data_IF_871943376020
#
_entry.id   IF_871943376020
#
_cell.length_a   1.000
_cell.length_b   1.000
_cell.length_c   1.000
_cell.angle_alpha   90.00
_cell.angle_beta   90.00
_cell.angle_gamma   90.00
#
_symmetry.space_group_name_H-M   'P 1'
#
loop_
_entity.id
_entity.type
_entity.pdbx_description
1 polymer ?
#
# COMPACT_ATOMS: atom_id res chain seq x y z
N UNK A 1 -25.86 35.71 -23.54
CA UNK A 1 -26.61 34.60 -23.84
C UNK A 1 -25.64 33.96 -24.47
N UNK A 2 -25.75 32.73 -24.87
CA UNK A 2 -24.63 31.34 -24.99
C UNK A 2 -23.41 30.90 -24.76
N UNK A 3 -23.08 29.96 -23.94
CA UNK A 3 -23.37 28.42 -24.11
C UNK A 3 -22.08 28.10 -24.39
N UNK A 4 -21.77 27.50 -23.29
CA UNK A 4 -20.79 26.27 -23.47
C UNK A 4 -19.65 25.77 -24.38
N UNK A 5 -18.20 25.79 -24.19
CA UNK A 5 -18.05 24.81 -24.51
C UNK A 5 -17.07 24.35 -23.38
N UNK A 6 -17.72 23.01 -22.63
CA UNK A 6 -17.44 22.13 -22.40
C UNK A 6 -15.99 21.13 -22.87
N UNK A 7 -15.03 21.45 -22.53
CA UNK A 7 -13.78 20.50 -23.14
C UNK A 7 -13.78 19.01 -22.21
N UNK A 8 -15.29 17.89 -22.60
CA UNK A 8 -14.82 16.26 -22.30
C UNK A 8 -14.25 16.00 -23.04
N UNK A 9 -12.68 15.40 -22.75
CA UNK A 9 -12.19 14.06 -22.91
C UNK A 9 -10.56 14.06 -22.67
N UNK A 10 -9.74 13.10 -22.50
CA UNK A 10 -10.15 11.91 -22.16
C UNK A 10 -9.55 11.12 -20.92
N UNK A 11 -10.08 10.15 -20.51
CA UNK A 11 -9.60 9.13 -19.59
C UNK A 11 -8.83 7.96 -20.62
N UNK A 12 -7.51 8.63 -20.17
CA UNK A 12 -6.38 7.92 -21.23
C UNK A 12 -6.06 6.92 -20.12
N UNK A 13 -6.46 5.81 -20.39
CA UNK A 13 -6.06 4.35 -20.24
C UNK A 13 -4.89 4.30 -20.84
N UNK A 14 -3.86 5.39 -19.85
CA UNK A 14 -2.28 5.31 -20.88
C UNK A 14 -1.96 3.78 -20.43
N UNK A 15 -1.33 2.92 -21.46
CA UNK A 15 -0.96 2.10 -21.42
C UNK A 15 0.46 2.56 -21.60
N UNK A 16 1.57 2.30 -19.75
CA UNK A 16 2.41 2.89 -19.78
C UNK A 16 3.37 2.94 -20.53
N UNK A 17 3.80 3.40 -21.83
CA UNK A 17 5.16 3.12 -22.24
C UNK A 17 6.28 3.49 -21.63
N UNK A 18 6.88 2.71 -21.23
CA UNK A 18 8.27 2.49 -20.28
C UNK A 18 9.35 3.15 -20.25
N UNK A 19 9.14 3.68 -21.80
CA UNK A 19 10.31 5.12 -21.83
C UNK A 19 9.65 6.41 -21.31
N UNK A 20 8.52 6.60 -20.99
CA UNK A 20 8.04 8.11 -20.61
C UNK A 20 7.77 7.36 -19.42
N UNK A 21 7.72 6.84 -18.23
CA UNK A 21 7.74 5.77 -17.13
C UNK A 21 9.17 6.59 -16.87
N UNK A 22 9.91 6.04 -17.15
CA UNK A 22 11.51 6.10 -16.72
C UNK A 22 12.15 7.99 -16.72
N UNK A 23 11.63 8.32 -18.12
CA UNK A 23 11.40 10.17 -17.57
C UNK A 23 11.26 10.35 -16.95
N UNK A 24 9.71 10.13 -16.57
CA UNK A 24 9.27 11.15 -15.27
C UNK A 24 9.89 10.68 -14.25
N UNK A 25 10.33 9.18 -14.01
CA UNK A 25 11.07 8.81 -13.14
C UNK A 25 12.81 9.65 -12.90
N UNK A 26 12.96 9.21 -13.77
CA UNK A 26 14.23 10.36 -13.72
C UNK A 26 13.98 11.93 -13.21
N UNK A 27 13.07 12.20 -13.76
CA UNK A 27 12.65 13.85 -13.54
C UNK A 27 12.89 14.10 -12.09
N UNK A 28 11.77 13.22 -11.59
CA UNK A 28 11.24 13.32 -10.33
C UNK A 28 12.51 13.10 -9.08
N UNK A 29 13.28 11.99 -9.46
CA UNK A 29 14.34 11.92 -8.79
C UNK A 29 15.31 12.42 -8.39
N UNK A 30 15.97 12.83 -9.53
CA UNK A 30 16.79 14.54 -9.87
C UNK A 30 16.11 15.38 -8.73
N UNK A 31 15.11 15.67 -9.05
CA UNK A 31 14.54 16.81 -8.34
C UNK A 31 14.41 16.18 -6.35
N UNK A 32 14.23 14.85 -6.27
CA UNK A 32 14.11 14.62 -4.57
C UNK A 32 15.40 14.50 -4.19
N UNK A 33 16.67 14.80 -5.02
CA UNK A 33 17.88 14.19 -4.66
C UNK A 33 18.11 15.89 -4.23
N UNK A 34 18.04 17.13 -5.36
CA UNK A 34 17.98 18.16 -4.86
C UNK A 34 17.73 18.69 -3.50
N UNK A 35 16.30 18.58 -3.27
CA UNK A 35 15.82 18.91 -2.07
C UNK A 35 16.43 17.78 -0.74
N UNK A 36 16.59 16.33 -1.06
CA UNK A 36 17.23 15.93 0.06
C UNK A 36 18.74 16.75 0.70
N UNK A 37 19.62 16.68 -0.50
CA UNK A 37 20.80 17.80 -0.41
C UNK A 37 20.73 19.16 0.28
N UNK A 38 19.70 19.90 -0.07
CA UNK A 38 19.63 20.84 0.63
C UNK A 38 19.04 20.92 2.08
N UNK A 39 18.65 19.49 2.66
CA UNK A 39 17.87 19.44 3.46
C UNK A 39 18.51 19.59 4.60
N UNK A 40 19.95 18.93 4.77
CA UNK A 40 20.77 18.93 6.19
C UNK A 40 22.04 18.90 5.50
N UNK A 41 22.45 19.66 6.30
CA UNK A 41 24.72 19.65 5.63
C UNK A 41 25.10 18.57 6.55
N UNK A 42 24.34 18.04 7.76
CA UNK A 42 25.32 17.35 8.51
C UNK A 42 24.06 16.19 8.86
N UNK A 43 24.17 14.88 8.06
CA UNK A 43 23.90 13.51 8.26
C UNK A 43 24.56 12.71 7.37
N UNK A 44 24.07 11.70 8.59
CA UNK A 44 25.16 10.42 9.07
C UNK A 44 24.85 9.17 7.40
N UNK A 45 26.04 8.82 7.30
CA UNK A 45 26.08 7.85 6.11
C UNK A 45 25.15 6.67 5.95
N UNK A 46 24.34 6.81 7.40
CA UNK A 46 23.09 5.53 7.69
C UNK A 46 21.83 6.43 6.64
N UNK A 47 21.65 7.68 7.50
CA UNK A 47 21.04 8.39 7.50
C UNK A 47 20.30 8.82 5.69
N UNK A 48 21.52 9.35 5.34
CA UNK A 48 21.62 9.20 3.86
C UNK A 48 21.39 8.48 3.02
N UNK A 49 21.86 7.34 2.90
CA UNK A 49 21.39 6.16 2.37
C UNK A 49 20.01 5.74 2.24
N UNK A 50 19.26 6.28 3.82
CA UNK A 50 17.70 6.17 3.69
C UNK A 50 16.87 6.82 3.05
N UNK A 51 17.13 8.29 2.95
CA UNK A 51 17.32 9.58 2.37
C UNK A 51 16.98 9.20 0.84
N UNK A 52 18.28 8.79 0.03
CA UNK A 52 18.26 8.36 -1.14
C UNK A 52 17.50 6.96 -1.87
N UNK A 53 17.34 6.12 -0.68
CA UNK A 53 16.13 4.69 -1.20
C UNK A 53 14.82 5.97 -0.96
N UNK A 54 14.59 6.32 0.08
CA UNK A 54 13.30 6.70 -0.26
C UNK A 54 12.42 7.42 -1.31
N UNK A 55 13.71 8.93 -1.42
CA UNK A 55 13.42 9.64 -2.67
C UNK A 55 13.38 8.70 -3.58
N UNK A 56 13.95 7.65 -4.38
CA UNK A 56 13.92 7.14 -5.07
C UNK A 56 12.73 6.08 -5.02
N UNK A 57 11.96 5.84 -3.95
CA UNK A 57 10.46 4.94 -3.51
C UNK A 57 9.45 6.11 -4.10
N UNK A 58 9.71 7.36 -3.36
CA UNK A 58 8.65 8.88 -3.52
C UNK A 58 8.77 9.00 -5.52
N UNK A 59 9.49 8.92 -5.85
CA UNK A 59 9.86 9.25 -7.13
C UNK A 59 9.31 8.26 -7.86
N UNK A 60 9.12 6.94 -7.82
CA UNK A 60 9.08 5.85 -8.59
C UNK A 60 7.34 5.99 -8.28
N UNK A 61 6.82 5.94 -7.05
CA UNK A 61 5.52 6.02 -6.84
C UNK A 61 4.79 7.20 -7.20
N UNK A 62 5.39 8.54 -7.51
CA UNK A 62 4.87 9.82 -7.90
C UNK A 62 4.85 9.67 -9.53
N UNK A 63 5.77 9.31 -10.25
CA UNK A 63 5.80 8.79 -11.58
C UNK A 63 4.62 7.40 -12.50
N UNK A 64 4.16 6.93 -11.19
CA UNK A 64 3.20 6.13 -11.46
C UNK A 64 1.70 6.76 -11.26
N UNK A 65 1.55 7.98 -11.19
CA UNK A 65 0.71 8.86 -10.78
C UNK A 65 -0.38 8.33 -9.48
N UNK A 66 -0.11 7.50 -8.52
CA UNK A 66 -0.98 7.04 -7.16
C UNK A 66 -1.37 5.84 -7.56
N UNK A 67 -1.44 5.25 -9.24
CA UNK A 67 -2.61 4.43 -9.60
C UNK A 67 -2.66 3.20 -8.73
N UNK A 68 -1.56 2.57 -8.25
CA UNK A 68 -0.87 1.22 -7.52
C UNK A 68 -1.56 1.37 -6.40
N UNK A 69 -1.49 0.40 -5.57
CA UNK A 69 -2.08 0.25 -4.20
C UNK A 69 -0.79 0.90 -3.27
N UNK A 70 0.49 0.36 -3.99
CA UNK A 70 1.65 0.43 -3.27
C UNK A 70 2.47 1.75 -3.30
N UNK A 71 2.06 2.42 -4.74
CA UNK A 71 2.74 3.60 -5.21
C UNK A 71 1.71 5.02 -3.42
N UNK A 72 0.35 4.53 -3.52
CA UNK A 72 -0.66 5.30 -2.34
C UNK A 72 -0.21 4.81 -1.05
N UNK A 73 0.26 3.54 -0.72
CA UNK A 73 0.88 3.55 0.34
C UNK A 73 2.51 3.88 1.08
N UNK A 74 3.02 4.62 0.21
CA UNK A 74 4.47 4.93 0.09
C UNK A 74 4.32 6.55 -0.09
N UNK A 75 3.28 6.64 -0.29
CA UNK A 75 2.81 8.29 -0.16
C UNK A 75 2.45 8.91 0.86
N UNK A 76 1.43 8.10 0.94
CA UNK A 76 0.77 8.14 3.01
C UNK A 76 1.54 7.68 3.80
N UNK A 77 2.46 6.71 3.59
CA UNK A 77 3.62 6.56 4.74
C UNK A 77 4.49 8.02 4.33
N UNK A 78 4.87 8.32 3.92
CA UNK A 78 6.07 9.66 3.45
C UNK A 78 5.18 10.75 4.20
N UNK A 79 4.27 11.10 3.77
CA UNK A 79 3.08 11.92 4.54
C UNK A 79 3.56 12.33 6.34
N UNK A 80 3.75 11.02 6.87
CA UNK A 80 3.77 11.05 8.10
C UNK A 80 4.78 11.80 8.79
N UNK A 81 5.82 11.85 8.13
CA UNK A 81 7.04 12.82 8.65
C UNK A 81 7.14 14.29 7.78
N UNK A 82 7.23 15.34 8.20
CA UNK A 82 6.96 16.86 7.99
C UNK A 82 8.41 17.13 7.15
N UNK A 83 9.30 16.23 6.68
CA UNK A 83 11.02 16.43 6.41
C UNK A 83 10.23 15.95 4.87
N UNK A 84 9.72 14.67 4.77
CA UNK A 84 9.27 13.74 3.74
C UNK A 84 8.01 14.43 2.76
N UNK A 85 7.07 14.88 3.56
CA UNK A 85 6.32 15.45 3.58
C UNK A 85 6.04 16.45 2.02
N UNK A 86 7.08 17.14 2.80
CA UNK A 86 7.78 18.85 1.30
C UNK A 86 8.66 17.77 0.51
N UNK A 87 9.00 16.39 0.49
CA UNK A 87 9.35 15.76 -0.89
C UNK A 87 8.65 15.51 -1.41
N UNK A 88 7.20 14.77 -0.69
CA UNK A 88 6.39 14.35 -1.77
C UNK A 88 5.50 15.50 -2.39
N UNK A 89 5.27 16.70 -1.69
CA UNK A 89 4.29 17.59 -2.30
C UNK A 89 5.00 18.29 -4.12
N UNK A 90 6.42 18.47 -3.62
CA UNK A 90 7.02 18.67 -4.55
C UNK A 90 7.22 18.02 -5.74
N UNK A 91 7.41 16.55 -5.58
CA UNK A 91 7.49 15.50 -6.51
C UNK A 91 6.15 15.80 -7.00
N UNK A 92 4.96 15.51 -6.49
CA UNK A 92 3.81 15.40 -6.78
C UNK A 92 2.93 16.36 -7.91
N UNK A 93 4.03 17.42 -7.44
CA UNK A 93 3.43 18.55 -8.43
C UNK A 93 2.17 19.25 -8.46
N UNK A 94 1.82 20.42 -8.18
CA UNK A 94 0.28 21.30 -7.97
C UNK A 94 -0.85 20.58 -9.22
N UNK A 95 -0.86 19.61 -9.27
CA UNK A 95 -2.37 18.75 -9.82
C UNK A 95 -3.12 18.28 -8.99
N UNK A 96 -4.02 19.20 -8.56
CA UNK A 96 -5.30 18.78 -7.84
C UNK A 96 -5.31 18.25 -6.38
N UNK A 97 -5.70 18.63 -5.76
CA UNK A 97 -6.27 18.09 -4.61
C UNK A 97 -7.27 16.95 -4.94
N UNK A 98 -6.49 15.41 -4.86
CA UNK A 98 -7.16 14.85 -4.60
C UNK A 98 -7.85 14.69 -2.76
N UNK A 99 -9.13 14.99 -2.69
CA UNK A 99 -10.11 14.94 -2.13
C UNK A 99 -9.93 13.56 -1.77
N UNK A 100 -8.96 12.92 -0.11
CA UNK A 100 -9.29 12.19 0.88
C UNK A 100 -11.28 11.93 0.85
N UNK A 101 -11.50 11.28 0.29
CA UNK A 101 -12.76 10.20 0.44
C UNK A 101 -12.77 10.29 1.41
N UNK A 102 -13.83 11.33 2.89
CA UNK A 102 -14.04 10.36 4.12
C UNK A 102 -14.58 8.81 3.46
N UNK A 103 -13.76 7.94 3.97
CA UNK A 103 -13.72 6.38 4.99
C UNK A 103 -14.45 6.88 6.25
N UNK A 104 -15.65 6.87 5.89
CA UNK A 104 -16.26 7.39 6.91
C UNK A 104 -16.20 6.05 7.57
N UNK A 105 -15.15 5.21 8.55
CA UNK A 105 -15.62 4.10 9.08
C UNK A 105 -16.55 4.00 9.91
N UNK A 106 -17.55 3.34 9.41
CA UNK A 106 -18.90 2.86 9.93
C UNK A 106 -18.86 1.95 11.13
N UNK A 107 -18.87 2.93 12.20
CA UNK A 107 -18.48 2.77 13.58
C UNK A 107 -19.55 1.22 13.99
N UNK A 108 -19.06 0.36 14.02
CA UNK A 108 -20.12 -0.67 13.86
C UNK A 108 -20.46 -0.74 15.76
N UNK A 109 -21.99 -0.18 15.65
CA UNK A 109 -22.90 -0.33 17.14
C UNK A 109 -22.92 -1.64 17.37
N UNK A 110 -21.90 -1.76 18.54
CA UNK A 110 -22.02 -3.07 19.57
C UNK A 110 -23.62 -2.93 20.04
N UNK A 111 -24.55 -3.91 19.49
CA UNK A 111 -25.58 -4.05 19.93
C UNK A 111 -25.45 -4.98 21.60
N UNK A 112 -25.78 -3.93 22.27
CA UNK A 112 -26.31 -4.61 24.04
C UNK A 112 -27.23 -5.22 23.99
N UNK A 113 -27.27 -6.46 23.42
CA UNK A 113 -27.98 -7.79 23.64
C UNK A 113 -27.63 -8.67 24.89
N UNK A 114 -28.57 -7.78 26.21
CA UNK A 114 -28.69 -8.76 27.49
C UNK A 114 -28.70 -10.46 27.59
N UNK A 115 -27.34 -10.56 27.71
CA UNK A 115 -26.92 -12.37 27.35
C UNK A 115 -27.12 -12.60 29.12
N UNK A 116 -28.64 -12.64 29.64
CA UNK A 116 -28.69 -13.09 30.85
C UNK A 116 -30.25 -14.18 30.92
N UNK A 117 -30.64 -14.98 29.59
CA UNK A 117 -31.31 -15.67 29.62
C UNK A 117 -31.01 -17.51 29.29
N UNK A 118 -29.66 -17.45 28.99
CA UNK A 118 -29.73 -18.82 28.14
C UNK A 118 -28.47 -19.14 28.49
N UNK A 119 -28.32 -19.28 29.64
CA UNK A 119 -27.67 -20.42 31.18
C UNK A 119 -28.04 -21.25 31.65
N UNK A 120 -28.43 -22.40 30.70
CA UNK A 120 -28.97 -23.41 31.33
C UNK A 120 -28.74 -24.99 30.49
N UNK A 121 -28.55 -24.94 29.01
CA UNK A 121 -28.45 -25.88 28.01
C UNK A 121 -27.36 -26.27 27.50
N UNK A 122 -26.32 -25.48 27.74
CA UNK A 122 -24.72 -25.50 27.59
C UNK A 122 -24.09 -26.72 27.58
N UNK A 123 -24.14 -26.90 28.72
CA UNK A 123 -23.89 -28.47 29.84
C UNK A 123 -23.78 -29.58 29.02
N UNK A 124 -24.53 -29.99 28.18
CA UNK A 124 -24.55 -31.39 27.78
C UNK A 124 -23.85 -31.14 26.07
N UNK A 125 -23.95 -30.05 25.18
CA UNK A 125 -23.54 -29.99 23.98
C UNK A 125 -22.00 -30.31 23.62
N UNK A 126 -21.22 -30.19 25.08
CA UNK A 126 -20.05 -30.38 25.05
C UNK A 126 -18.80 -31.51 25.13
N UNK A 127 -19.98 -32.52 25.65
CA UNK A 127 -19.38 -33.44 24.99
C UNK A 127 -19.17 -34.61 24.15
N UNK A 128 -19.85 -34.37 22.91
CA UNK A 128 -19.72 -34.80 21.51
C UNK A 128 -20.00 -34.44 20.57
N UNK A 129 -18.53 -33.41 20.25
CA UNK A 129 -17.58 -33.14 19.11
C UNK A 129 -16.36 -33.27 19.39
N UNK A 130 -15.70 -34.40 19.94
CA UNK A 130 -15.08 -35.31 19.54
C UNK A 130 -15.27 -36.57 19.13
N UNK A 131 -14.85 -36.85 17.76
CA UNK A 131 -14.95 -37.89 16.17
C UNK A 131 -15.51 -36.92 15.32
N UNK A 132 -14.85 -36.15 14.67
CA UNK A 132 -14.42 -35.76 13.44
C UNK A 132 -13.39 -35.22 13.23
N UNK A 133 -12.18 -36.17 12.79
CA UNK A 133 -10.94 -35.34 11.85
C UNK A 133 -11.46 -34.47 10.79
N UNK A 134 -11.82 -33.61 10.63
CA UNK A 134 -11.96 -32.27 9.78
C UNK A 134 -9.96 -31.78 9.37
N UNK A 135 -9.02 -32.66 9.29
CA UNK A 135 -7.87 -32.55 8.52
C UNK A 135 -7.18 -33.41 7.69
N UNK A 136 -7.85 -33.47 6.57
CA UNK A 136 -7.01 -34.06 5.31
C UNK A 136 -6.05 -33.43 5.13
N UNK A 137 -5.14 -32.69 6.21
CA UNK A 137 -4.29 -31.51 5.59
C UNK A 137 -2.70 -32.31 6.00
N UNK A 138 -2.41 -33.48 4.90
CA UNK A 138 -1.32 -34.29 5.16
C UNK A 138 0.01 -33.16 6.24
N UNK A 139 0.78 -34.02 6.88
CA UNK A 139 1.47 -33.14 7.31
C UNK A 139 2.44 -32.12 6.02
N UNK A 140 2.69 -32.95 4.70
CA UNK A 140 3.03 -31.80 3.66
C UNK A 140 2.28 -30.84 4.00
N UNK A 141 1.04 -30.75 3.74
CA UNK A 141 0.00 -29.48 3.30
C UNK A 141 0.30 -28.94 4.62
N UNK A 142 0.53 -29.05 5.91
CA UNK A 142 1.19 -28.30 7.01
C UNK A 142 2.52 -27.09 6.87
N UNK A 143 3.10 -28.43 6.24
CA UNK A 143 4.88 -27.38 6.38
C UNK A 143 4.40 -26.34 5.24
N UNK A 144 3.94 -26.81 3.92
CA UNK A 144 3.90 -26.08 2.86
C UNK A 144 3.26 -24.84 3.29
N UNK A 145 1.89 -24.13 4.19
CA UNK A 145 1.43 -23.42 4.38
C UNK A 145 2.37 -22.99 5.07
N UNK A 146 3.01 -23.09 6.56
CA UNK A 146 3.73 -22.92 7.08
C UNK A 146 4.89 -22.14 5.92
N UNK A 147 5.87 -22.74 4.67
CA UNK A 147 6.63 -22.23 4.15
C UNK A 147 5.40 -20.82 2.97
N UNK A 148 4.50 -21.00 3.02
CA UNK A 148 4.12 -20.27 2.31
C UNK A 148 4.02 -18.66 3.00
N UNK A 149 3.37 -19.11 3.79
CA UNK A 149 3.41 -17.99 4.84
C UNK A 149 5.08 -17.33 5.33
N UNK A 150 5.88 -17.75 5.20
CA UNK A 150 6.84 -17.30 5.48
C UNK A 150 7.34 -16.41 4.26
N UNK A 151 7.44 -17.45 3.05
CA UNK A 151 7.80 -16.50 1.88
C UNK A 151 6.97 -15.30 1.32
N UNK A 152 5.50 -15.77 1.68
CA UNK A 152 5.04 -13.80 1.54
C UNK A 152 5.70 -13.09 2.86
N UNK A 153 5.48 -13.37 3.75
CA UNK A 153 5.95 -12.26 4.89
C UNK A 153 7.02 -11.56 4.61
N UNK A 154 8.17 -12.34 3.77
CA UNK A 154 9.16 -11.63 2.99
C UNK A 154 8.99 -11.05 1.71
N UNK A 155 8.07 -11.35 0.70
CA UNK A 155 7.70 -10.95 0.08
C UNK A 155 6.75 -9.41 0.06
N UNK A 156 6.42 -9.24 1.25
CA UNK A 156 5.16 -7.73 1.85
C UNK A 156 6.27 -7.05 2.34
N UNK A 157 7.50 -7.25 2.49
CA UNK A 157 8.27 -6.56 3.54
C UNK A 157 9.12 -6.37 1.79
N UNK A 158 9.47 -6.66 0.85
CA UNK A 158 10.27 -6.48 -0.47
C UNK A 158 9.48 -5.45 -1.36
N UNK A 159 7.99 -5.79 -1.28
CA UNK A 159 7.35 -5.31 -2.34
C UNK A 159 6.69 -3.84 -1.52
N UNK A 160 7.70 -2.44 -2.03
CA UNK A 160 6.62 -1.29 -1.38
C UNK A 160 5.02 -1.12 -0.86
N UNK A 161 4.92 -0.82 0.28
CA UNK A 161 3.51 -0.88 0.91
C UNK A 161 3.10 -2.28 1.35
N UNK A 162 3.48 -3.66 1.00
CA UNK A 162 3.59 -4.37 0.88
C UNK A 162 2.72 -5.26 2.32
N UNK A 163 3.43 -4.66 3.82
CA UNK A 163 2.98 -5.14 5.03
C UNK A 163 1.57 -4.63 5.21
N UNK A 164 0.75 -3.96 4.60
CA UNK A 164 -0.87 -3.92 4.71
C UNK A 164 -1.83 -4.38 3.66
N UNK A 165 -1.04 -5.30 2.96
CA UNK A 165 -1.79 -5.82 1.86
C UNK A 165 -2.23 -7.19 2.29
N UNK A 166 -2.96 -7.94 1.64
CA UNK A 166 -4.08 -9.51 1.61
C UNK A 166 -2.50 -10.57 0.81
N UNK A 167 -2.51 -11.76 1.25
CA UNK A 167 -1.83 -12.43 0.27
C UNK A 167 -1.98 -12.58 -0.90
N UNK A 168 -3.16 -12.11 -1.74
CA UNK A 168 -3.15 -12.17 -3.09
C UNK A 168 -2.68 -10.67 -3.94
N UNK A 169 -2.82 -9.41 -3.27
CA UNK A 169 -2.57 -8.29 -3.50
C UNK A 169 -0.95 -8.03 -3.72
N UNK A 170 -0.50 -8.54 -2.63
CA UNK A 170 1.34 -8.57 -2.50
C UNK A 170 1.34 -9.03 -4.09
N UNK A 171 0.81 -10.49 -4.49
CA UNK A 171 1.45 -10.64 -5.48
C UNK A 171 1.09 -10.17 -6.45
N UNK A 172 -0.32 -9.67 -6.97
CA UNK A 172 -0.25 -8.55 -7.91
C UNK A 172 0.59 -7.53 -7.93
N UNK A 173 0.43 -6.92 -6.86
CA UNK A 173 1.44 -5.75 -6.72
C UNK A 173 3.16 -6.02 -7.20
N UNK A 174 4.06 -7.15 -6.71
CA UNK A 174 4.94 -7.61 -6.60
C UNK A 174 5.38 -7.71 -8.18
N UNK A 175 4.47 -8.23 -8.92
CA UNK A 175 4.35 -8.35 -10.49
C UNK A 175 4.41 -6.98 -11.22
N UNK A 176 3.75 -5.87 -11.01
CA UNK A 176 3.32 -4.62 -11.16
C UNK A 176 4.81 -3.74 -10.61
N UNK A 177 5.30 -4.24 -9.85
CA UNK A 177 7.00 -3.23 -9.30
C UNK A 177 7.79 -4.16 -10.17
N UNK A 178 7.91 -4.98 -10.37
CA UNK A 178 8.72 -6.14 -11.37
C UNK A 178 8.96 -5.29 -12.66
N UNK A 179 7.45 -5.40 -13.32
CA UNK A 179 7.45 -4.80 -14.40
C UNK A 179 8.08 -3.19 -14.89
N UNK A 180 7.99 -2.21 -13.28
CA UNK A 180 8.07 -1.35 -13.37
C UNK A 180 9.71 -1.06 -13.08
N UNK A 181 10.71 -1.97 -12.98
CA UNK A 181 12.33 -1.99 -13.07
C UNK A 181 12.64 -1.48 -13.86
#
# INVERSE_FOLDING_TARGET
>A
MNLCQHNLNSKETKMHNSSQLKKEFIKKWVQGLQICYSSNKTMNLLERKKKIKLSADIALASAKNSTTSWSKAILSEAKKDEQNMILVENLSGCESKFMCAHQKVTYCHKRITSNKILKKSYGVHRKMKKMAPRCGSSLATCIAKRLVKKRTQVLKRLVPGGEFMDEYSVIKEALDYILSL
#
